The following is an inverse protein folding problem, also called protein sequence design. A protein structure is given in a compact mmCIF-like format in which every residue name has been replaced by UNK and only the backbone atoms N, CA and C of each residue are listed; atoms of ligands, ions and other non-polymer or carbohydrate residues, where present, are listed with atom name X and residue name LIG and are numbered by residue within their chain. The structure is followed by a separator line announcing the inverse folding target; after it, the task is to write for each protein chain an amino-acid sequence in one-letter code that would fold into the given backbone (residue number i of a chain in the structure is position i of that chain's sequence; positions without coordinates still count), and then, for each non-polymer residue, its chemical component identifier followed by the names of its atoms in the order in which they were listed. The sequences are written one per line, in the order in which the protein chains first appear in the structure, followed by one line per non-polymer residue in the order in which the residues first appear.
data_IF_004141696860
#
_entry.id   IF_004141696860
#
_cell.length_a   1.000
_cell.length_b   1.000
_cell.length_c   1.000
_cell.angle_alpha   90.00
_cell.angle_beta   90.00
_cell.angle_gamma   90.00
#
_symmetry.space_group_name_H-M   'P 1'
#
loop_
_entity.id
_entity.type
_entity.pdbx_description
1 polymer ?
#
# COMPACT_ATOMS: atom_id res chain seq x y z
N UNK A 1 -11.09 53.80 41.39
CA UNK A 1 -11.03 53.52 40.16
C UNK A 1 -9.38 52.67 39.64
N UNK A 2 -9.81 51.24 39.66
CA UNK A 2 -8.51 50.42 39.40
C UNK A 2 -8.58 49.08 39.09
N UNK A 3 -9.64 49.31 37.97
CA UNK A 3 -9.71 48.01 37.26
C UNK A 3 -9.99 48.20 35.71
N UNK A 4 -9.35 48.87 34.84
CA UNK A 4 -9.12 48.75 33.89
C UNK A 4 -8.23 49.15 32.78
N UNK A 5 -7.01 48.47 33.56
CA UNK A 5 -5.62 48.85 32.40
C UNK A 5 -4.89 47.37 32.51
N UNK A 6 -5.40 46.58 32.97
CA UNK A 6 -4.83 44.72 32.95
C UNK A 6 -5.27 44.16 31.62
N UNK A 7 -6.42 44.31 30.98
CA UNK A 7 -6.96 43.81 29.99
C UNK A 7 -5.98 44.19 28.53
N UNK A 8 -5.59 45.22 28.13
CA UNK A 8 -4.64 46.08 27.09
C UNK A 8 -3.37 45.35 27.57
N UNK A 9 -3.00 44.97 28.69
CA UNK A 9 -1.29 44.33 28.71
C UNK A 9 -1.18 43.04 28.54
N UNK A 10 -1.94 42.46 28.96
CA UNK A 10 -2.04 40.68 28.63
C UNK A 10 -2.67 40.54 27.10
N UNK A 11 -3.20 41.21 26.35
CA UNK A 11 -3.59 41.28 25.00
C UNK A 11 -2.29 41.57 23.75
N UNK A 12 -1.97 42.74 24.61
CA UNK A 12 -0.52 43.30 24.25
C UNK A 12 0.45 42.53 24.37
N UNK A 13 1.03 41.46 25.39
CA UNK A 13 2.11 40.21 25.68
C UNK A 13 1.62 39.71 24.71
N UNK A 14 0.57 38.99 24.44
CA UNK A 14 -0.11 37.67 23.53
C UNK A 14 0.52 37.97 22.34
N UNK A 15 -0.42 39.52 21.61
CA UNK A 15 0.11 39.55 20.27
C UNK A 15 2.03 39.86 20.37
N UNK A 16 2.19 40.47 20.98
CA UNK A 16 3.85 40.74 20.43
C UNK A 16 4.47 38.79 20.90
N UNK A 17 3.83 37.71 21.77
CA UNK A 17 4.59 36.67 21.85
C UNK A 17 3.98 35.83 20.25
N UNK A 18 3.25 36.03 19.73
CA UNK A 18 2.76 35.81 18.31
C UNK A 18 3.60 36.08 17.22
N UNK A 19 3.79 37.88 17.41
CA UNK A 19 4.52 38.06 15.65
C UNK A 19 6.16 37.81 16.62
N UNK A 20 6.71 37.55 17.52
CA UNK A 20 8.00 36.71 17.70
C UNK A 20 7.83 35.51 17.26
N UNK A 21 7.04 34.46 17.75
CA UNK A 21 6.70 33.22 17.17
C UNK A 21 6.73 32.81 16.18
N UNK A 22 5.56 33.55 15.63
CA UNK A 22 5.25 33.34 13.55
C UNK A 22 5.78 32.80 12.99
N UNK A 23 6.74 34.00 12.50
CA UNK A 23 8.08 33.87 11.61
C UNK A 23 8.76 32.72 11.82
N UNK A 24 8.74 32.10 13.05
CA UNK A 24 9.75 30.69 13.61
C UNK A 24 9.05 29.55 12.74
N UNK A 25 7.69 29.56 13.39
CA UNK A 25 6.43 28.85 12.70
C UNK A 25 6.17 28.68 11.26
N UNK A 26 6.49 29.78 10.51
CA UNK A 26 6.33 29.88 8.83
C UNK A 26 7.94 29.47 8.37
N UNK A 27 8.74 29.14 8.74
CA UNK A 27 10.22 28.85 8.48
C UNK A 27 9.99 27.79 8.52
N UNK A 28 9.58 26.87 10.07
CA UNK A 28 9.72 25.61 10.27
C UNK A 28 8.28 24.54 9.19
N UNK A 29 7.43 25.52 9.01
CA UNK A 29 6.37 24.93 7.67
C UNK A 29 6.89 24.86 6.70
N UNK A 30 7.35 25.80 6.10
CA UNK A 30 7.97 26.34 4.92
C UNK A 30 9.30 24.90 4.81
N UNK A 31 9.93 24.72 5.32
CA UNK A 31 11.02 23.72 5.69
C UNK A 31 10.31 22.37 5.73
N UNK A 32 9.73 22.13 6.32
CA UNK A 32 8.65 20.95 6.57
C UNK A 32 7.75 20.42 5.26
N UNK A 33 7.43 21.32 4.99
CA UNK A 33 6.54 21.18 3.22
C UNK A 33 7.91 20.83 2.13
N UNK A 34 8.84 21.95 2.27
CA UNK A 34 10.25 21.33 1.01
C UNK A 34 10.28 19.98 1.23
N UNK A 35 11.09 19.82 2.66
CA UNK A 35 11.30 18.61 3.02
C UNK A 35 10.44 17.27 2.65
N UNK A 36 9.36 17.40 2.51
CA UNK A 36 8.30 16.35 2.60
C UNK A 36 8.05 16.18 1.11
N UNK A 37 7.82 17.40 0.60
CA UNK A 37 8.13 17.03 -0.92
C UNK A 37 9.18 16.42 -1.45
N UNK A 38 10.10 16.75 -1.72
CA UNK A 38 11.71 16.05 -1.94
C UNK A 38 11.43 14.82 -1.39
N UNK A 39 10.77 14.32 -0.27
CA UNK A 39 10.72 13.13 0.26
C UNK A 39 9.60 11.91 -0.73
N UNK A 40 8.31 12.57 -1.19
CA UNK A 40 7.36 12.48 -1.67
C UNK A 40 7.87 11.98 -3.44
N UNK A 41 8.99 13.14 -3.91
CA UNK A 41 9.63 12.92 -4.94
C UNK A 41 10.61 11.68 -5.24
N UNK A 42 11.02 11.51 -3.86
CA UNK A 42 11.81 10.57 -4.32
C UNK A 42 11.43 8.99 -4.35
N UNK A 43 9.89 9.00 -2.94
CA UNK A 43 8.98 7.88 -3.20
C UNK A 43 8.56 7.43 -4.47
N UNK A 44 8.00 8.29 -5.15
CA UNK A 44 7.48 9.10 -6.30
C UNK A 44 8.27 8.53 -7.87
N UNK A 45 9.62 8.57 -7.69
CA UNK A 45 10.72 8.11 -8.12
C UNK A 45 10.68 6.95 -8.48
N UNK A 46 10.70 6.50 -7.52
CA UNK A 46 10.59 4.73 -6.64
C UNK A 46 9.93 4.08 -7.62
N UNK A 47 8.66 4.67 -7.45
CA UNK A 47 7.59 3.91 -7.98
C UNK A 47 7.18 3.86 -9.48
N UNK A 48 8.06 5.00 -10.07
CA UNK A 48 7.94 5.02 -11.43
C UNK A 48 7.06 5.91 -11.88
N UNK A 49 6.49 7.37 -11.22
CA UNK A 49 5.91 8.08 -11.39
C UNK A 49 6.83 9.43 -12.12
N UNK A 50 5.69 9.61 -13.30
CA UNK A 50 6.47 9.95 -13.96
C UNK A 50 6.39 11.91 -13.50
N UNK A 51 7.17 12.68 -13.47
CA UNK A 51 7.06 14.24 -13.29
C UNK A 51 7.20 14.90 -11.77
N UNK A 52 8.41 15.00 -11.32
CA UNK A 52 8.52 15.33 -10.14
C UNK A 52 7.80 16.02 -9.34
N UNK A 53 7.11 17.64 -10.08
CA UNK A 53 6.28 18.21 -9.74
C UNK A 53 5.12 18.11 -8.94
N UNK A 54 4.72 16.54 -9.38
CA UNK A 54 3.52 16.20 -8.27
C UNK A 54 3.97 16.21 -7.00
N UNK A 55 4.68 15.86 -6.54
CA UNK A 55 5.30 15.72 -5.39
C UNK A 55 4.79 17.04 -4.62
N UNK A 56 5.13 18.37 -5.40
CA UNK A 56 4.93 19.73 -4.35
C UNK A 56 3.71 19.90 -4.98
N UNK A 57 2.70 19.26 -5.12
CA UNK A 57 1.38 20.06 -5.35
C UNK A 57 0.80 19.51 -4.05
N UNK A 58 0.58 19.85 -2.76
CA UNK A 58 -0.28 19.58 -1.65
C UNK A 58 -1.54 18.68 -1.44
N UNK A 59 -2.69 18.83 -2.13
CA UNK A 59 -3.54 17.88 -2.15
C UNK A 59 -2.83 16.70 -3.43
N UNK A 60 -2.63 16.96 -4.61
CA UNK A 60 -2.19 15.93 -5.61
C UNK A 60 -0.93 15.03 -4.93
N UNK A 61 -0.28 15.31 -4.11
CA UNK A 61 0.42 14.39 -3.78
C UNK A 61 0.33 13.30 -3.06
N UNK A 62 -0.67 13.72 -1.77
CA UNK A 62 -1.28 12.98 -1.13
C UNK A 62 -2.37 11.76 -2.52
N UNK A 63 -3.18 12.22 -2.95
CA UNK A 63 -3.76 11.58 -4.33
C UNK A 63 -2.63 10.39 -5.08
N UNK A 64 -1.72 11.01 -5.32
CA UNK A 64 -0.65 10.04 -5.80
C UNK A 64 -0.14 9.15 -5.34
N UNK A 65 -0.13 9.34 -3.46
CA UNK A 65 0.67 8.25 -2.99
C UNK A 65 -0.26 7.31 -2.43
N UNK A 66 -1.39 7.98 -2.23
CA UNK A 66 -2.91 7.13 -2.08
C UNK A 66 -2.93 6.01 -3.25
N UNK A 67 -2.76 6.18 -4.39
CA UNK A 67 -2.71 5.27 -5.20
C UNK A 67 -1.53 4.51 -5.60
N UNK A 68 -0.49 4.80 -5.02
CA UNK A 68 0.64 4.07 -5.16
C UNK A 68 0.34 3.22 -3.69
N UNK A 69 -0.04 3.48 -3.02
CA UNK A 69 -0.99 2.89 -1.47
C UNK A 69 -1.99 1.51 -1.91
N UNK A 70 -2.24 1.55 -2.81
CA UNK A 70 -3.74 0.66 -3.47
C UNK A 70 -5.28 1.50 -2.86
N UNK A 71 -5.30 2.70 -2.81
CA UNK A 71 -6.48 3.36 -1.95
C UNK A 71 -6.55 4.50 -3.69
N UNK A 72 -7.81 4.35 -3.79
CA UNK A 72 -8.74 5.38 -4.43
C UNK A 72 -8.10 6.68 -4.53
N UNK A 73 -7.87 7.09 -5.52
CA UNK A 73 -7.83 8.72 -5.21
C UNK A 73 -8.60 9.41 -4.94
N UNK A 74 -9.78 9.50 -5.08
CA UNK A 74 -11.19 10.08 -5.01
C UNK A 74 -11.51 10.09 -3.67
N UNK A 75 -11.39 8.71 -2.97
CA UNK A 75 -11.46 8.29 -1.81
C UNK A 75 -10.78 9.29 -0.99
N UNK A 76 -9.26 9.51 -1.16
CA UNK A 76 -8.35 10.53 -0.39
C UNK A 76 -9.01 11.86 -0.11
N UNK A 77 -9.38 12.14 -1.67
CA UNK A 77 -9.38 13.84 -1.90
C UNK A 77 -10.91 13.94 -1.15
N UNK A 78 -11.56 12.87 -0.99
CA UNK A 78 -13.04 12.82 0.17
C UNK A 78 -12.77 12.78 1.34
N UNK A 79 -11.42 12.05 1.66
CA UNK A 79 -10.92 12.20 3.13
C UNK A 79 -10.68 13.75 3.63
N UNK A 80 -9.86 13.93 2.50
CA UNK A 80 -8.91 15.64 2.90
C UNK A 80 -10.52 16.76 3.11
N UNK A 81 -11.24 16.57 2.03
CA UNK A 81 -12.13 17.39 2.24
C UNK A 81 -13.25 16.97 3.25
N UNK A 82 -13.70 15.61 3.83
CA UNK A 82 -14.14 15.42 5.17
C UNK A 82 -13.49 16.24 6.45
N UNK A 83 -12.48 15.93 6.21
CA UNK A 83 -11.39 16.59 7.25
C UNK A 83 -11.84 18.04 7.58
N UNK A 84 -11.18 18.24 6.09
CA UNK A 84 -11.38 20.18 6.55
C UNK A 84 -12.92 20.90 6.59
N UNK A 85 -13.97 20.12 6.04
CA UNK A 85 -15.12 20.50 6.72
C UNK A 85 -15.73 20.12 8.37
N UNK A 86 -15.91 19.11 8.02
CA UNK A 86 -16.37 18.40 9.58
C UNK A 86 -15.36 18.49 10.48
N UNK A 87 -14.36 18.93 10.51
CA UNK A 87 -13.28 18.67 11.57
C UNK A 87 -13.92 20.14 12.68
N UNK A 88 -14.73 21.23 11.57
CA UNK A 88 -15.31 22.45 12.72
C UNK A 88 -16.68 21.87 13.27
N UNK A 89 -17.07 20.97 13.25
CA UNK A 89 -18.40 20.66 14.22
C UNK A 89 -17.77 20.58 15.55
N UNK A 90 -19.28 21.63 16.25
CA UNK A 90 -18.16 21.47 17.68
C UNK A 90 -18.43 20.08 18.25
N UNK A 91 -17.87 19.60 19.41
CA UNK A 91 -17.81 18.24 20.07
C UNK A 91 -17.13 17.12 19.11
N UNK A 92 -18.31 16.85 18.43
CA UNK A 92 -17.59 15.99 17.89
C UNK A 92 -16.72 16.00 16.10
N UNK A 93 -16.05 17.11 15.81
CA UNK A 93 -15.37 17.27 14.48
C UNK A 93 -14.09 16.82 14.97
N UNK A 94 -13.10 16.36 16.27
CA UNK A 94 -11.69 16.04 16.34
C UNK A 94 -12.09 14.53 15.85
N UNK A 95 -13.31 13.55 15.81
CA UNK A 95 -13.19 12.05 15.24
C UNK A 95 -13.07 12.25 13.40
N UNK A 96 -13.16 13.47 12.76
CA UNK A 96 -13.19 13.76 11.68
C UNK A 96 -11.89 13.99 11.76
N UNK A 97 -11.04 14.58 12.38
CA UNK A 97 -10.20 15.66 11.96
C UNK A 97 -8.74 14.22 12.06
N UNK A 98 -9.20 13.02 12.45
CA UNK A 98 -8.39 11.69 11.58
C UNK A 98 -8.71 10.96 10.29
N UNK A 99 -10.16 11.13 9.56
CA UNK A 99 -10.07 10.70 8.11
C UNK A 99 -8.70 10.74 7.51
N UNK A 100 -8.07 11.88 7.49
CA UNK A 100 -6.91 12.03 6.53
C UNK A 100 -6.19 11.26 6.82
N UNK A 101 -5.46 11.45 8.38
CA UNK A 101 -4.39 10.42 8.66
C UNK A 101 -4.91 9.05 8.44
N UNK A 102 -6.15 8.60 8.54
CA UNK A 102 -6.16 7.32 8.82
C UNK A 102 -5.86 6.51 7.33
N UNK A 103 -6.53 7.33 6.28
CA UNK A 103 -6.36 7.02 4.83
C UNK A 103 -4.89 6.92 4.31
N UNK A 104 -4.02 8.09 4.67
CA UNK A 104 -2.64 8.33 4.77
C UNK A 104 -1.69 6.98 5.34
N UNK A 105 -2.15 6.91 6.72
CA UNK A 105 -1.60 6.16 7.35
C UNK A 105 -1.70 4.62 6.27
N UNK A 106 -3.61 4.21 5.86
CA UNK A 106 -3.99 2.91 5.02
C UNK A 106 -2.48 2.66 4.16
N UNK A 107 -2.90 4.11 3.30
CA UNK A 107 -1.43 4.36 2.36
C UNK A 107 0.10 4.13 2.22
N UNK A 108 0.53 4.27 4.09
CA UNK A 108 1.75 3.95 3.56
C UNK A 108 1.87 3.17 4.22
N UNK A 109 0.96 1.83 4.86
CA UNK A 109 1.71 0.62 4.98
C UNK A 109 1.53 -0.15 3.38
N UNK A 110 1.18 0.02 2.37
CA UNK A 110 1.02 -0.50 1.63
C UNK A 110 2.62 0.11 0.36
N UNK A 111 2.75 1.26 0.64
CA UNK A 111 3.84 2.05 -0.03
C UNK A 111 5.42 1.04 0.87
N UNK A 112 5.12 1.16 2.32
CA UNK A 112 5.96 0.25 3.05
C UNK A 112 6.13 -0.84 2.46
N UNK A 113 5.24 -1.86 2.12
CA UNK A 113 5.00 -3.18 1.91
C UNK A 113 5.65 -3.29 0.52
N UNK A 114 4.92 -2.26 -0.37
CA UNK A 114 6.17 -2.08 -1.70
C UNK A 114 7.57 -2.51 -1.59
N UNK A 115 8.09 -1.33 -0.93
CA UNK A 115 9.52 -0.82 -0.50
C UNK A 115 10.41 -2.52 0.43
N UNK A 116 9.60 -2.97 1.02
CA UNK A 116 10.09 -4.11 1.29
C UNK A 116 9.97 -3.43 3.32
N UNK A 117 9.41 -2.71 3.36
CA UNK A 117 9.10 -2.53 4.88
C UNK A 117 7.94 -3.06 5.71
N UNK A 118 8.28 -3.71 6.78
CA UNK A 118 7.86 -4.13 7.61
C UNK A 118 6.45 -3.23 8.18
N UNK A 119 5.49 -3.84 8.23
CA UNK A 119 4.34 -2.88 9.27
C UNK A 119 4.42 -2.28 10.52
N UNK A 120 4.89 -3.18 11.62
CA UNK A 120 5.59 -1.91 12.47
C UNK A 120 6.04 -0.46 12.34
N UNK A 121 6.45 -0.37 10.97
CA UNK A 121 7.38 0.93 10.40
C UNK A 121 6.52 2.19 10.82
N UNK A 122 4.94 2.09 9.67
CA UNK A 122 3.82 2.83 10.23
C UNK A 122 3.84 3.02 11.08
N UNK A 123 3.97 2.93 12.78
CA UNK A 123 3.58 3.42 13.49
C UNK A 123 4.37 4.68 13.44
N UNK A 124 5.64 4.83 13.26
CA UNK A 124 6.23 6.39 13.22
C UNK A 124 5.39 7.01 12.03
N UNK A 125 4.71 6.68 10.92
CA UNK A 125 4.18 7.38 10.16
C UNK A 125 2.60 8.43 11.27
N UNK A 126 2.10 7.73 11.98
CA UNK A 126 0.94 8.10 12.80
C UNK A 126 1.28 8.87 13.70
N UNK A 127 2.42 8.91 14.62
CA UNK A 127 3.23 9.42 15.63
C UNK A 127 3.21 10.87 15.48
N UNK A 128 2.03 11.46 15.96
CA UNK A 128 2.58 13.29 15.87
C UNK A 128 3.54 13.94 16.31
N UNK A 129 3.96 14.78 15.03
CA UNK A 129 5.33 15.83 15.17
C UNK A 129 6.06 15.33 13.48
N UNK A 130 6.96 14.49 14.46
CA UNK A 130 8.47 14.29 13.16
C UNK A 130 8.18 12.96 12.29
N UNK A 131 7.39 11.91 13.46
CA UNK A 131 6.92 10.30 13.07
C UNK A 131 6.84 10.82 11.62
N UNK A 132 5.98 11.07 10.97
CA UNK A 132 5.68 11.17 9.74
C UNK A 132 6.57 11.50 8.57
N UNK A 133 7.71 12.64 9.23
CA UNK A 133 8.77 12.85 8.39
C UNK A 133 9.68 11.61 8.36
N UNK A 134 10.27 11.08 9.48
CA UNK A 134 11.28 10.39 9.85
C UNK A 134 10.79 9.18 8.66
N UNK A 135 9.59 8.66 8.74
CA UNK A 135 8.50 7.34 7.76
C UNK A 135 9.05 7.51 6.56
N UNK A 136 8.64 9.14 6.16
CA UNK A 136 8.98 9.58 4.43
C UNK A 136 10.55 9.69 4.47
N UNK A 137 11.01 9.72 5.45
CA UNK A 137 12.95 9.73 4.94
C UNK A 137 13.36 8.48 4.65
N UNK A 138 12.62 7.27 5.49
CA UNK A 138 12.98 6.08 5.44
C UNK A 138 12.51 5.25 4.18
N UNK A 139 11.18 5.78 3.62
CA UNK A 139 10.94 5.30 2.81
C UNK A 139 11.64 5.64 1.41
N UNK A 140 12.08 6.77 1.49
CA UNK A 140 12.43 8.26 0.08
C UNK A 140 14.22 6.91 0.01
N UNK A 141 14.46 7.37 1.62
CA UNK A 141 16.47 6.66 1.15
C UNK A 141 16.37 4.84 1.08
N UNK A 142 15.58 4.21 1.27
CA UNK A 142 15.77 2.99 1.37
C UNK A 142 16.32 2.48 0.23
N UNK A 143 17.39 1.36 0.32
CA UNK A 143 18.21 0.88 -0.59
C UNK A 143 16.95 -0.21 -1.52
N UNK A 144 16.01 -0.57 -0.62
CA UNK A 144 14.80 -1.83 -1.05
C UNK A 144 14.38 -1.16 -2.82
N UNK A 145 14.23 -1.95 -3.59
CA UNK A 145 13.70 -1.66 -4.82
C UNK A 145 12.04 -1.75 -4.63
N UNK A 146 11.32 -0.65 -5.36
CA UNK A 146 10.02 -0.82 -5.39
C UNK A 146 9.50 -2.44 -6.37
N UNK A 147 8.96 -2.98 -5.26
CA UNK A 147 7.76 -4.02 -5.80
C UNK A 147 6.71 -3.81 -5.88
N UNK A 148 5.94 -4.14 -6.82
CA UNK A 148 4.52 -3.52 -6.73
C UNK A 148 3.83 -4.77 -6.80
N UNK A 149 4.51 -5.98 -6.47
CA UNK A 149 3.73 -7.24 -6.93
C UNK A 149 3.93 -7.82 -5.19
N UNK A 150 3.43 -6.86 -3.93
CA UNK A 150 2.71 -7.52 -3.09
C UNK A 150 1.65 -8.09 -2.78
N UNK A 151 1.35 -8.74 -1.48
CA UNK A 151 0.17 -9.55 -1.13
C UNK A 151 -0.89 -8.66 -1.57
N UNK A 152 -2.09 -9.07 -1.87
CA UNK A 152 -3.79 -7.92 -2.20
C UNK A 152 -3.57 -7.25 -0.89
N UNK A 153 -4.24 -5.83 -1.28
CA UNK A 153 -4.51 -5.21 -0.16
C UNK A 153 -6.07 -5.74 0.38
N UNK A 154 -5.83 -5.74 1.95
CA UNK A 154 -7.78 -5.67 2.63
C UNK A 154 -8.68 -5.32 2.19
N UNK A 155 -8.35 -4.12 1.34
CA UNK A 155 -9.58 -3.41 1.24
C UNK A 155 -9.95 -3.44 -0.31
N UNK A 156 -9.34 -4.74 -1.39
CA UNK A 156 -9.45 -4.46 -2.52
C UNK A 156 -10.65 -5.05 -2.93
N UNK A 157 -11.69 -5.25 -2.22
CA UNK A 157 -13.29 -5.57 -2.31
C UNK A 157 -13.85 -4.29 -2.11
N UNK A 158 -13.22 -3.39 -1.14
CA UNK A 158 -14.06 -2.43 -0.72
C UNK A 158 -14.13 -0.84 -1.58
N UNK A 159 -15.05 -0.18 -1.13
CA UNK A 159 -14.50 1.50 -1.46
C UNK A 159 -13.37 1.93 -1.53
N UNK A 160 -12.44 1.88 -0.90
CA UNK A 160 -11.44 2.01 -0.67
C UNK A 160 -10.37 1.83 -2.27
N UNK A 161 -10.72 0.53 -2.79
CA UNK A 161 -10.11 0.04 -3.65
C UNK A 161 -9.66 1.49 -5.36
N UNK A 162 -8.35 1.31 -5.24
CA UNK A 162 -8.41 2.27 -6.62
C UNK A 162 -8.19 1.27 -8.01
N UNK A 163 -9.67 1.73 -8.67
CA UNK A 163 -9.94 1.40 -10.12
C UNK A 163 -9.31 2.28 -10.88
N UNK A 164 -8.93 3.43 -10.92
CA UNK A 164 -8.19 4.87 -11.83
C UNK A 164 -7.39 4.56 -12.43
N UNK A 165 -7.04 5.03 -13.43
CA UNK A 165 -5.46 5.27 -14.42
C UNK A 165 -5.58 6.72 -14.58
N UNK A 166 -4.69 6.95 -14.18
CA UNK A 166 -3.50 8.46 -14.35
C UNK A 166 -2.71 8.35 -15.27
N UNK A 167 -2.73 9.20 -15.97
CA UNK A 167 -1.18 9.75 -16.93
C UNK A 167 0.12 9.75 -16.17
N UNK A 168 0.79 8.89 -16.29
CA UNK A 168 2.09 8.73 -15.73
C UNK A 168 2.57 8.65 -14.57
N UNK A 169 1.32 7.64 -13.84
CA UNK A 169 1.07 7.32 -12.59
C UNK A 169 0.85 5.23 -12.72
N UNK A 170 1.86 4.88 -12.12
CA UNK A 170 2.03 3.07 -12.80
C UNK A 170 0.65 2.81 -12.02
N UNK A 171 -0.23 1.78 -12.80
CA UNK A 171 -1.03 1.21 -11.81
C UNK A 171 -1.05 0.34 -11.10
N UNK A 172 -1.36 -0.53 -9.98
CA UNK A 172 -0.61 -0.92 -9.17
C UNK A 172 -1.63 -2.33 -9.51
N UNK A 173 -0.46 -3.53 -9.71
CA UNK A 173 -1.28 -5.04 -9.88
C UNK A 173 -2.26 -5.11 -8.71
N UNK A 174 -3.42 -5.20 -8.63
CA UNK A 174 -4.78 -5.79 -8.18
C UNK A 174 -4.79 -7.04 -8.67
N UNK A 175 -3.72 -8.02 -7.39
CA UNK A 175 -3.64 -9.50 -7.46
C UNK A 175 -4.72 -10.50 -7.91
N UNK A 176 -5.00 -10.69 -9.20
CA UNK A 176 -5.99 -11.25 -9.49
C UNK A 176 -7.22 -10.79 -10.07
N UNK A 177 -7.55 -9.57 -10.15
CA UNK A 177 -8.83 -8.24 -10.96
C UNK A 177 -8.39 -7.97 -11.73
N UNK A 178 -8.84 -7.90 -13.42
CA UNK A 178 -8.72 -7.11 -14.31
C UNK A 178 -9.33 -5.65 -13.73
N UNK A 179 -8.88 -4.60 -14.38
CA UNK A 179 -9.43 -3.44 -13.96
C UNK A 179 -11.04 -2.92 -14.50
N UNK A 180 -11.87 -2.48 -13.74
CA UNK A 180 -13.35 -2.76 -14.46
C UNK A 180 -13.43 -2.14 -16.05
N UNK A 181 -13.59 -1.99 -16.79
CA UNK A 181 -14.45 -1.53 -17.53
C UNK A 181 -15.43 -0.42 -17.62
N UNK A 182 -14.79 1.21 -17.59
CA UNK A 182 -15.86 1.91 -17.33
C UNK A 182 -15.24 3.10 -16.00
N UNK A 183 -14.08 3.09 -15.78
CA UNK A 183 -13.26 4.12 -14.79
C UNK A 183 -13.28 5.01 -15.71
N UNK A 184 -13.68 6.22 -14.76
CA UNK A 184 -13.23 7.55 -16.42
C UNK A 184 -11.71 7.92 -16.30
N UNK A 185 -11.91 8.08 -17.69
CA UNK A 185 -10.22 7.92 -18.56
C UNK A 185 -9.61 7.01 -19.06
N UNK A 186 -10.40 6.18 -19.94
CA UNK A 186 -9.54 5.25 -20.25
C UNK A 186 -9.33 5.66 -21.44
N UNK A 187 -8.15 5.57 -21.79
CA UNK A 187 -7.32 5.95 -22.45
C UNK A 187 -6.15 5.00 -22.85
N UNK A 188 -6.62 4.14 -23.92
CA UNK A 188 -5.31 3.16 -23.86
C UNK A 188 -3.55 3.21 -24.19
N UNK A 189 -3.12 2.41 -24.11
CA UNK A 189 -1.63 3.03 -23.96
C UNK A 189 -1.20 1.00 -23.52
N UNK A 190 -0.69 0.57 -24.72
CA UNK A 190 -0.10 -1.10 -24.79
C UNK A 190 0.94 -1.29 -23.49
N UNK A 191 0.71 -2.15 -22.68
CA UNK A 191 1.21 -3.05 -21.59
C UNK A 191 0.81 -4.15 -21.19
N UNK A 192 0.09 -5.45 -22.47
CA UNK A 192 0.15 -6.52 -21.77
C UNK A 192 0.45 -6.96 -20.39
N UNK A 193 0.31 -7.25 -19.22
CA UNK A 193 1.35 -8.11 -17.76
C UNK A 193 1.78 -9.21 -18.83
N UNK A 194 2.73 -9.99 -18.48
CA UNK A 194 3.20 -11.52 -18.93
C UNK A 194 2.05 -12.29 -18.45
N UNK A 195 1.57 -13.11 -19.43
CA UNK A 195 0.67 -14.48 -19.35
C UNK A 195 1.22 -15.07 -17.82
N UNK A 196 0.05 -15.05 -16.39
CA UNK A 196 0.66 -15.39 -15.48
C UNK A 196 1.17 -17.20 -15.85
N UNK A 197 1.93 -18.27 -15.44
CA UNK A 197 1.66 -19.36 -15.73
C UNK A 197 0.63 -20.03 -14.99
N UNK A 198 -0.26 -20.76 -15.95
CA UNK A 198 -1.52 -21.30 -15.55
C UNK A 198 -1.49 -22.08 -14.48
N UNK A 199 -1.82 -22.19 -13.10
CA UNK A 199 -1.83 -23.25 -12.39
C UNK A 199 -2.57 -24.17 -12.90
N UNK A 200 -1.99 -25.80 -13.06
CA UNK A 200 -3.21 -26.94 -13.21
C UNK A 200 -4.48 -27.24 -13.07
N UNK A 201 -5.23 -26.78 -13.62
CA UNK A 201 -7.08 -27.31 -13.02
C UNK A 201 -7.01 -28.33 -12.78
N UNK A 202 -7.47 -29.25 -11.36
CA UNK A 202 -7.59 -30.10 -10.83
C UNK A 202 -8.99 -30.42 -11.21
N UNK A 203 -9.67 -31.41 -11.76
CA UNK A 203 -10.60 -32.07 -12.02
C UNK A 203 -10.74 -32.47 -13.63
N UNK A 204 -10.25 -33.54 -14.35
CA UNK A 204 -10.95 -34.20 -15.14
C UNK A 204 -10.32 -35.69 -15.62
N UNK A 205 -10.14 -36.81 -15.01
CA UNK A 205 -9.25 -37.76 -15.80
C UNK A 205 -10.00 -38.18 -16.47
N UNK A 206 -9.66 -38.09 -17.88
CA UNK A 206 -10.42 -39.53 -19.28
C UNK A 206 -9.64 -41.09 -19.17
N UNK A 207 -11.04 -41.70 -19.12
CA UNK A 207 -10.42 -43.38 -19.12
C UNK A 207 -8.93 -43.61 -19.81
N UNK A 208 -8.18 -44.36 -19.19
CA UNK A 208 -7.15 -44.55 -20.40
C UNK A 208 -7.49 -45.67 -21.46
N UNK A 209 -7.08 -45.05 -23.17
CA UNK A 209 -6.88 -45.85 -23.98
C UNK A 209 -6.65 -47.11 -23.68
N UNK A 210 -7.04 -48.18 -24.81
CA UNK A 210 -6.54 -49.37 -25.04
C UNK A 210 -5.58 -49.41 -25.74
N UNK A 211 -4.56 -50.36 -25.56
CA UNK A 211 -3.65 -50.41 -26.28
C UNK A 211 -4.01 -51.22 -27.74
N UNK A 212 -3.32 -50.97 -28.39
CA UNK A 212 -3.32 -52.02 -30.11
C UNK A 212 -2.89 -53.33 -29.64
N UNK A 213 -3.33 -53.84 -30.54
CA UNK A 213 -2.88 -55.87 -30.03
C UNK A 213 -1.56 -55.56 -31.38
N UNK A 214 -0.60 -56.47 -30.69
CA UNK A 214 0.65 -56.34 -31.23
C UNK A 214 0.72 -57.50 -32.30
N UNK A 215 1.74 -57.42 -33.62
CA UNK A 215 1.17 -58.49 -34.57
C UNK A 215 2.55 -59.63 -34.26
N UNK A 216 2.17 -60.87 -34.63
CA UNK A 216 2.56 -62.17 -34.47
C UNK A 216 4.04 -62.67 -35.17
N UNK A 217 4.90 -62.42 -34.08
CA UNK A 217 5.92 -62.85 -34.35
C UNK A 217 7.20 -63.81 -33.70
N UNK A 218 7.44 -65.05 -33.51
CA UNK A 218 8.01 -65.37 -32.94
C UNK A 218 9.40 -65.33 -32.30
N UNK A 219 9.98 -64.97 -31.24
CA UNK A 219 11.09 -65.81 -30.18
C UNK A 219 10.94 -65.24 -28.70
N UNK A 220 11.92 -66.82 -28.02
CA UNK A 220 11.18 -67.20 -26.55
C UNK A 220 11.39 -66.43 -25.47
N UNK A 221 10.50 -67.20 -24.56
CA UNK A 221 10.41 -65.67 -22.62
C UNK A 221 11.73 -65.75 -21.95
N UNK A 222 12.23 -64.76 -21.86
CA UNK A 222 12.76 -64.42 -20.45
C UNK A 222 12.29 -64.90 -19.43
N UNK A 223 13.01 -65.13 -18.37
CA UNK A 223 12.57 -65.87 -16.68
C UNK A 223 12.20 -64.86 -16.17
N UNK A 224 11.18 -65.05 -15.12
CA UNK A 224 10.42 -64.35 -14.70
C UNK A 224 11.35 -63.57 -12.97
N UNK A 225 11.19 -62.41 -12.97
CA UNK A 225 12.28 -61.81 -11.71
C UNK A 225 11.35 -61.60 -10.77
N UNK A 226 11.28 -61.30 -9.41
CA UNK A 226 9.91 -61.55 -8.28
C UNK A 226 10.01 -60.18 -8.02
N UNK A 227 8.65 -59.82 -7.09
CA UNK A 227 8.36 -58.39 -7.32
C UNK A 227 9.29 -57.76 -6.00
N UNK A 228 9.83 -56.20 -6.02
CA UNK A 228 10.60 -55.80 -4.89
C UNK A 228 9.51 -55.02 -4.36
N UNK A 229 9.56 -55.08 -2.84
CA UNK A 229 8.39 -54.11 -1.98
C UNK A 229 9.04 -53.02 -1.69
N UNK A 230 8.31 -52.03 -1.63
CA UNK A 230 9.09 -50.57 -1.47
C UNK A 230 9.13 -50.03 0.37
N UNK A 231 10.14 -49.81 1.06
CA UNK A 231 10.25 -49.81 2.53
C UNK A 231 8.89 -48.62 2.83
N UNK A 232 8.23 -48.89 4.27
CA UNK A 232 7.11 -47.78 4.94
C UNK A 232 8.22 -47.33 5.83
N UNK A 233 8.45 -45.64 6.11
CA UNK A 233 8.91 -45.41 7.08
C UNK A 233 7.78 -44.91 7.48
N UNK A 234 7.32 -45.35 8.81
CA UNK A 234 6.08 -44.78 10.35
C UNK A 234 6.70 -43.44 10.16
N UNK A 235 5.94 -42.22 11.11
CA UNK A 235 6.36 -41.18 11.69
C UNK A 235 6.35 -41.43 13.19
N UNK A 236 7.15 -41.23 14.19
CA UNK A 236 7.24 -41.48 15.67
C UNK A 236 5.87 -40.88 15.95
N UNK A 237 4.88 -41.69 17.19
CA UNK A 237 3.95 -40.93 18.01
C UNK A 237 4.16 -39.96 18.99
N UNK A 238 3.57 -39.50 19.85
CA UNK A 238 4.00 -38.51 21.01
C UNK A 238 3.62 -39.48 22.00
N UNK A 239 4.48 -39.24 23.10
CA UNK A 239 4.30 -39.62 24.56
C UNK A 239 3.37 -38.49 25.11
N UNK A 240 2.50 -39.58 26.25
CA UNK A 240 1.34 -38.84 26.67
C UNK A 240 1.27 -39.30 28.70
N UNK A 241 1.37 -38.28 29.39
CA UNK A 241 1.84 -38.37 30.57
C UNK A 241 1.60 -39.33 31.98
N UNK A 242 2.54 -38.93 32.74
CA UNK A 242 2.06 -40.08 33.39
C UNK A 242 1.50 -39.60 35.36
N UNK A 243 0.85 -40.23 35.66
CA UNK A 243 0.15 -39.64 36.75
C UNK A 243 1.09 -39.19 37.86
#
# INVERSE_FOLDING_TARGET
MSGYYDDGTGAGALLALILLILPIILILTLAGYIISSFFYMKIFEKAGVQGKWRAWVPVYRELVFAKLGDISPWVMLGALVATAVLSNIPAIGFIFSYLSIIALALASVRVGQKLGKDWPLVLLYIIPGLGWLIWLGIAAFSSSPWNPNVQPSPWRTSFLRDTTVWQGIPVQPDGGAAPAAGAYGASGAGYAPPAAPSAPQAGAYPPPATPPAPPAGAYPPPAAQPPVTPPTTEPPAPDAPRQ
#
